data_IF_192883226697
#
_entry.id   IF_192883226697
#
_cell.length_a   1.000
_cell.length_b   1.000
_cell.length_c   1.000
_cell.angle_alpha   90.00
_cell.angle_beta   90.00
_cell.angle_gamma   90.00
#
_symmetry.space_group_name_H-M   'P 1'
#
loop_
_entity.id
_entity.type
_entity.pdbx_description
1 polymer ?
#
# COMPACT_ATOMS: atom_id res chain seq x y z
N UNK A 1 -13.47 -9.29 -8.66
CA UNK A 1 -12.21 -7.92 -8.61
C UNK A 1 -11.74 -6.70 -9.84
N UNK A 2 -11.61 -5.37 -9.25
CA UNK A 2 -11.48 -4.51 -10.80
C UNK A 2 -10.48 -3.14 -10.74
N UNK A 3 -10.15 -3.41 -9.54
CA UNK A 3 -8.64 -2.86 -9.34
C UNK A 3 -7.13 -3.51 -8.83
N UNK A 4 -6.61 -3.76 -9.37
CA UNK A 4 -5.31 -3.92 -9.45
C UNK A 4 -3.97 -3.48 -9.50
N UNK A 5 -3.52 -3.64 -8.35
CA UNK A 5 -2.11 -2.64 -8.20
C UNK A 5 -0.73 -4.01 -8.16
N UNK A 6 0.24 -2.30 -8.91
CA UNK A 6 1.33 -3.49 -9.44
C UNK A 6 2.69 -2.22 -9.32
N UNK A 7 3.73 -2.43 -9.61
CA UNK A 7 4.88 -1.76 -10.11
C UNK A 7 5.93 -1.83 -10.46
N UNK A 8 6.95 -1.04 -11.06
CA UNK A 8 8.17 -1.53 -11.82
C UNK A 8 8.87 -2.26 -10.95
N UNK A 9 8.92 -2.08 -10.06
CA UNK A 9 10.16 -2.52 -8.65
C UNK A 9 9.71 -4.54 -9.08
N UNK A 10 8.56 -4.62 -8.97
CA UNK A 10 7.92 -5.97 -8.17
C UNK A 10 8.53 -7.11 -9.78
N UNK A 11 10.01 -7.80 -9.26
CA UNK A 11 10.27 -8.85 -10.21
C UNK A 11 11.71 -9.02 -10.72
N UNK A 12 12.25 -7.53 -11.12
CA UNK A 12 11.69 -6.54 -11.69
C UNK A 12 11.35 -6.27 -12.81
N UNK A 13 10.30 -5.71 -13.08
CA UNK A 13 9.24 -5.71 -14.39
C UNK A 13 8.18 -6.44 -14.35
N UNK A 14 8.96 -7.71 -14.24
CA UNK A 14 8.09 -9.22 -14.51
C UNK A 14 6.67 -9.13 -13.99
N UNK A 15 6.28 -8.44 -12.92
CA UNK A 15 4.75 -8.67 -12.64
C UNK A 15 3.90 -7.88 -13.07
N UNK A 16 4.47 -6.51 -13.47
CA UNK A 16 3.90 -5.78 -14.71
C UNK A 16 3.59 -6.55 -16.09
N UNK A 17 4.31 -7.33 -16.65
CA UNK A 17 4.69 -8.61 -17.85
C UNK A 17 2.53 -9.12 -16.95
N UNK A 18 3.21 -9.99 -16.16
CA UNK A 18 2.12 -11.27 -16.06
C UNK A 18 0.85 -10.42 -15.92
N UNK A 19 0.99 -8.98 -15.24
CA UNK A 19 -0.66 -8.27 -15.18
C UNK A 19 -0.88 -7.77 -16.51
N UNK A 20 0.16 -7.36 -17.61
CA UNK A 20 0.14 -6.81 -18.72
C UNK A 20 -0.98 -8.10 -19.33
N UNK A 21 -0.55 -8.85 -19.31
CA UNK A 21 -1.30 -10.44 -20.19
C UNK A 21 -2.60 -10.59 -19.78
N UNK A 22 -2.79 -10.98 -18.30
CA UNK A 22 -3.77 -11.02 -17.92
C UNK A 22 -5.00 -10.55 -17.83
N UNK A 23 -4.75 -9.10 -18.14
CA UNK A 23 -5.20 -8.01 -17.94
C UNK A 23 -5.92 -7.48 -19.22
N UNK A 24 -4.74 -7.77 -20.56
CA UNK A 24 -5.50 -7.03 -21.81
C UNK A 24 -6.23 -7.76 -22.33
N UNK A 25 -7.21 -8.49 -22.13
CA UNK A 25 -8.65 -9.13 -22.40
C UNK A 25 -9.69 -8.36 -22.13
N UNK A 26 -9.23 -8.35 -20.94
CA UNK A 26 -10.38 -7.02 -19.73
C UNK A 26 -10.25 -5.92 -19.91
N UNK A 27 -9.38 -5.06 -20.40
CA UNK A 27 -8.71 -3.67 -20.20
C UNK A 27 -9.27 -2.65 -19.35
N UNK A 28 -10.66 -2.73 -20.34
CA UNK A 28 -11.19 -1.37 -20.10
C UNK A 28 -12.18 -1.82 -18.95
N UNK A 29 -12.52 -2.93 -18.35
CA UNK A 29 -13.22 -3.66 -17.35
C UNK A 29 -12.74 -3.19 -16.12
N UNK A 30 -10.92 -2.81 -15.90
CA UNK A 30 -10.66 -2.89 -15.00
C UNK A 30 -9.81 -1.63 -14.58
N UNK A 31 -9.32 -1.53 -13.18
CA UNK A 31 -8.53 -0.45 -13.04
C UNK A 31 -7.14 -0.79 -12.97
N UNK A 32 -6.15 -0.15 -13.60
CA UNK A 32 -4.29 -0.74 -13.26
C UNK A 32 -3.87 0.34 -12.49
N UNK A 33 -3.09 0.28 -11.47
CA UNK A 33 -2.62 1.02 -10.63
C UNK A 33 -1.29 0.42 -10.89
N UNK A 34 -0.07 1.47 -11.29
CA UNK A 34 1.54 0.93 -11.06
C UNK A 34 1.76 2.21 -10.35
N UNK A 35 3.53 1.72 -10.37
CA UNK A 35 4.70 2.61 -9.10
C UNK A 35 5.61 3.01 -10.20
N UNK A 36 6.37 4.77 -10.05
CA UNK A 36 7.52 4.54 -10.69
C UNK A 36 8.45 5.22 -9.82
N UNK A 37 9.53 5.65 -9.40
CA UNK A 37 10.50 6.41 -8.76
C UNK A 37 11.58 5.52 -8.65
N UNK A 38 12.13 4.18 -9.06
CA UNK A 38 13.42 3.68 -8.88
C UNK A 38 14.27 4.13 -10.09
N UNK A 39 15.85 4.04 -10.25
CA UNK A 39 16.29 3.95 -11.24
C UNK A 39 17.07 2.42 -11.06
N UNK A 40 17.84 1.73 -12.27
CA UNK A 40 18.05 0.53 -12.49
C UNK A 40 19.12 0.54 -13.32
N UNK A 41 19.96 -0.27 -13.01
CA UNK A 41 21.11 -1.07 -13.93
C UNK A 41 20.93 -2.39 -14.35
N UNK A 42 20.41 -2.43 -15.68
CA UNK A 42 19.55 -3.55 -16.00
C UNK A 42 18.55 -4.13 -14.45
N UNK A 43 18.68 -5.21 -14.61
CA UNK A 43 17.62 -5.54 -13.01
C UNK A 43 17.52 -5.04 -11.98
N UNK A 44 18.96 -4.44 -11.40
CA UNK A 44 19.11 -4.18 -10.43
C UNK A 44 18.58 -2.63 -9.90
N UNK A 45 17.73 -2.34 -8.74
CA UNK A 45 17.43 -1.15 -8.25
C UNK A 45 18.75 -0.62 -8.17
N UNK A 46 18.89 0.65 -7.95
CA UNK A 46 20.33 1.38 -7.79
C UNK A 46 20.03 2.38 -6.93
N UNK A 47 18.37 2.87 -6.74
CA UNK A 47 18.28 3.68 -5.66
C UNK A 47 17.00 4.19 -5.87
N UNK A 48 16.36 5.59 -5.54
CA UNK A 48 15.49 6.21 -5.78
C UNK A 48 15.81 7.55 -6.90
N UNK A 49 14.62 7.77 -7.95
CA UNK A 49 15.15 8.60 -8.79
C UNK A 49 13.76 8.84 -9.54
N UNK A 50 13.67 10.32 -8.55
CA UNK A 50 11.74 10.79 -9.48
C UNK A 50 12.21 11.98 -10.30
N UNK A 51 13.35 12.30 -11.13
CA UNK A 51 13.70 13.54 -12.24
C UNK A 51 12.76 13.27 -13.22
N UNK A 52 12.56 14.37 -13.78
CA UNK A 52 11.32 14.29 -15.00
C UNK A 52 11.27 13.08 -15.90
N UNK A 53 12.93 12.86 -16.68
CA UNK A 53 12.88 12.10 -17.41
C UNK A 53 12.83 10.49 -17.14
N UNK A 54 13.36 10.32 -15.85
CA UNK A 54 13.23 8.72 -15.17
C UNK A 54 11.76 8.31 -15.32
N UNK A 55 10.95 9.43 -14.89
CA UNK A 55 9.36 9.35 -14.90
C UNK A 55 8.67 8.98 -16.21
N UNK A 56 9.33 9.99 -17.48
CA UNK A 56 8.42 9.40 -18.46
C UNK A 56 9.31 8.21 -19.11
N UNK A 57 10.53 7.90 -18.34
CA UNK A 57 10.91 6.28 -19.44
C UNK A 57 10.19 5.22 -18.31
N UNK A 58 10.22 5.43 -16.86
CA UNK A 58 9.38 4.35 -16.33
C UNK A 58 8.21 4.17 -16.83
N UNK A 59 7.10 5.19 -16.92
CA UNK A 59 6.04 5.22 -17.51
C UNK A 59 5.84 4.97 -18.96
N UNK A 60 6.73 4.68 -19.96
CA UNK A 60 6.69 4.17 -21.63
C UNK A 60 6.99 2.84 -21.27
N UNK A 61 7.85 2.37 -20.33
CA UNK A 61 8.17 0.71 -19.95
C UNK A 61 7.05 0.33 -19.05
N UNK A 62 6.43 0.50 -18.44
CA UNK A 62 4.77 0.36 -17.59
C UNK A 62 3.92 0.01 -18.89
N UNK A 63 3.83 0.98 -19.62
CA UNK A 63 2.56 0.96 -20.74
C UNK A 63 3.01 -0.31 -22.04
N UNK A 64 4.28 -0.72 -22.31
CA UNK A 64 4.10 -1.46 -22.58
C UNK A 64 4.34 -3.10 -21.90
N UNK A 65 4.85 -3.18 -20.95
CA UNK A 65 4.70 -3.92 -20.33
C UNK A 65 3.26 -4.76 -19.50
N UNK A 66 2.21 -3.98 -19.08
CA UNK A 66 0.80 -3.87 -19.19
C UNK A 66 0.24 -3.97 -20.45
N UNK A 67 1.22 -3.47 -21.75
CA UNK A 67 0.09 -3.74 -22.99
C UNK A 67 -0.98 -3.02 -23.41
N UNK A 68 -0.73 -1.81 -22.78
CA UNK A 68 -2.19 -0.70 -22.93
C UNK A 68 -1.56 0.63 -23.12
N UNK A 69 -2.53 1.55 -23.53
CA UNK A 69 -1.76 3.01 -24.15
C UNK A 69 -2.16 4.03 -23.15
N UNK A 70 -2.77 3.50 -21.66
CA UNK A 70 -3.11 4.58 -20.44
C UNK A 70 -2.64 3.74 -19.04
N UNK A 71 -2.30 3.86 -17.95
CA UNK A 71 -2.48 3.71 -16.26
C UNK A 71 -3.54 4.69 -16.16
N UNK A 72 -4.33 3.90 -15.27
CA UNK A 72 -6.16 4.52 -14.17
C UNK A 72 -5.11 5.24 -13.28
N UNK A 73 -4.20 4.73 -12.62
CA UNK A 73 -3.39 5.62 -11.82
C UNK A 73 -2.03 5.15 -11.38
N UNK A 74 -1.07 6.13 -11.38
CA UNK A 74 0.13 5.87 -11.16
C UNK A 74 0.63 6.69 -10.26
N UNK A 75 1.40 6.07 -8.96
CA UNK A 75 1.91 6.09 -7.79
C UNK A 75 3.50 6.52 -7.99
N UNK A 76 3.61 7.94 -7.48
CA UNK A 76 5.20 7.82 -6.79
C UNK A 76 5.66 6.94 -5.44
N UNK A 77 6.26 5.52 -5.79
CA UNK A 77 6.40 4.57 -5.08
C UNK A 77 6.84 4.58 -3.59
N UNK A 78 7.85 5.80 -3.80
CA UNK A 78 8.89 6.40 -2.63
C UNK A 78 9.08 7.81 -2.92
N UNK A 79 9.16 8.69 -1.97
CA UNK A 79 9.53 10.31 -2.07
C UNK A 79 10.68 10.51 -2.56
N UNK A 80 11.16 10.65 -3.25
CA UNK A 80 12.68 11.24 -3.67
C UNK A 80 12.86 12.35 -2.85
N UNK A 81 14.13 12.14 -2.07
CA UNK A 81 14.94 13.17 -1.16
C UNK A 81 15.62 14.05 -1.94
N UNK A 82 15.66 14.26 -3.47
CA UNK A 82 16.63 15.24 -4.11
C UNK A 82 16.13 15.99 -5.26
N UNK A 83 14.51 15.47 -5.40
CA UNK A 83 13.54 16.04 -6.25
C UNK A 83 12.37 17.05 -5.60
N UNK A 84 12.47 17.99 -6.04
CA UNK A 84 10.99 18.94 -5.80
C UNK A 84 9.85 18.03 -5.83
N UNK A 85 8.86 17.99 -4.98
CA UNK A 85 7.80 17.20 -5.40
C UNK A 85 6.79 18.07 -6.85
N UNK A 86 6.96 19.29 -6.56
CA UNK A 86 6.75 20.10 -7.83
C UNK A 86 6.79 19.90 -9.46
N UNK A 87 8.36 19.32 -9.00
CA UNK A 87 8.55 18.67 -10.64
C UNK A 87 8.23 17.49 -10.72
N UNK A 88 7.99 16.39 -9.91
CA UNK A 88 7.59 14.96 -10.04
C UNK A 88 5.62 15.45 -10.35
N UNK A 89 4.98 16.04 -9.61
CA UNK A 89 3.86 16.12 -9.42
C UNK A 89 3.28 16.88 -11.21
N UNK A 90 4.27 17.89 -11.29
CA UNK A 90 4.15 19.05 -12.80
C UNK A 90 4.29 17.65 -14.18
N UNK A 91 5.36 16.75 -14.08
CA UNK A 91 6.01 15.48 -14.65
C UNK A 91 4.49 15.11 -14.86
N UNK A 92 4.03 14.54 -13.82
CA UNK A 92 3.02 13.71 -13.98
C UNK A 92 1.42 14.36 -14.65
N UNK A 93 1.45 15.45 -14.10
CA UNK A 93 0.57 16.43 -14.78
C UNK A 93 0.61 16.81 -16.11
N UNK A 94 1.59 16.59 -17.08
CA UNK A 94 2.12 16.88 -18.10
C UNK A 94 1.60 15.22 -18.85
N UNK A 95 1.73 14.37 -18.65
CA UNK A 95 1.64 12.91 -18.49
C UNK A 95 -0.29 12.21 -18.93
N UNK A 96 -0.71 13.14 -17.99
CA UNK A 96 -2.53 12.78 -17.90
C UNK A 96 -2.72 13.87 -18.63
N UNK A 97 -1.86 15.21 -19.17
CA UNK A 97 -2.61 15.87 -20.72
C UNK A 97 -2.11 14.89 -21.52
N UNK A 98 -1.17 14.80 -21.59
CA UNK A 98 -0.92 13.47 -23.20
C UNK A 98 -1.22 11.70 -23.30
N UNK A 99 -2.69 12.01 -22.51
CA UNK A 99 -3.45 10.89 -22.03
C UNK A 99 -3.04 9.28 -21.79
N UNK A 100 -1.06 9.13 -21.18
CA UNK A 100 -0.68 8.20 -20.55
C UNK A 100 -1.50 7.68 -19.48
N UNK A 101 -1.25 9.03 -18.55
CA UNK A 101 -1.89 8.36 -17.29
C UNK A 101 -3.45 9.39 -16.72
N UNK A 102 -4.21 8.57 -16.35
CA UNK A 102 -5.41 9.22 -15.69
C UNK A 102 -5.75 9.77 -14.47
N UNK A 103 -4.91 9.26 -13.34
CA UNK A 103 -4.88 9.90 -11.87
C UNK A 103 -3.25 9.72 -11.44
N UNK A 104 -3.14 10.69 -10.75
CA UNK A 104 -1.53 10.33 -9.64
C UNK A 104 -1.90 9.98 -8.70
N UNK A 105 -1.12 9.17 -8.02
CA UNK A 105 -1.12 9.05 -6.98
C UNK A 105 0.32 9.27 -5.79
N UNK A 106 0.64 8.92 -4.77
CA UNK A 106 1.96 8.65 -4.05
C UNK A 106 1.82 7.54 -2.69
N UNK A 107 2.87 6.87 -2.53
CA UNK A 107 2.62 5.73 -1.67
C UNK A 107 4.06 6.25 -0.41
N UNK A 108 3.60 6.18 0.54
CA UNK A 108 4.02 6.96 1.66
C UNK A 108 4.80 7.97 1.57
N UNK A 109 3.94 9.16 1.16
CA UNK A 109 4.52 10.31 1.34
C UNK A 109 4.52 10.97 2.62
N UNK A 110 5.04 12.38 3.10
CA UNK A 110 5.65 13.02 4.15
C UNK A 110 4.07 13.80 3.85
N UNK A 111 3.64 14.74 5.51
CA UNK A 111 2.37 15.55 4.95
C UNK A 111 2.02 16.70 4.17
N UNK A 112 3.18 17.35 4.75
CA UNK A 112 3.69 18.54 3.32
C UNK A 112 3.73 18.33 2.18
N UNK A 113 4.64 17.01 1.91
CA UNK A 113 4.77 16.70 0.47
C UNK A 113 3.40 16.48 -0.27
N UNK A 114 2.92 15.68 0.73
CA UNK A 114 1.10 15.11 -0.24
C UNK A 114 0.16 16.77 -0.43
N UNK A 115 0.58 17.11 0.51
CA UNK A 115 -0.11 19.07 0.13
C UNK A 115 0.41 19.66 -1.14
N UNK A 116 1.47 19.67 -1.13
CA UNK A 116 2.37 20.53 -1.91
C UNK A 116 1.75 19.52 -3.67
N UNK A 117 2.33 18.54 -3.41
CA UNK A 117 1.86 17.95 -4.96
C UNK A 117 0.64 18.06 -5.12
N UNK A 118 -0.63 17.82 -4.53
CA UNK A 118 -2.00 17.91 -4.58
C UNK A 118 -1.67 19.34 -5.12
N UNK A 119 -1.48 20.19 -4.37
CA UNK A 119 -2.08 22.09 -5.48
C UNK A 119 -1.16 21.90 -6.82
N UNK A 120 -0.18 20.99 -6.85
CA UNK A 120 0.33 20.88 -8.50
C UNK A 120 -0.42 20.18 -9.88
N UNK A 121 -0.89 19.28 -8.76
CA UNK A 121 -1.69 18.14 -9.76
C UNK A 121 -2.23 17.42 -8.49
N UNK A 122 -3.81 17.57 -8.67
CA UNK A 122 -4.64 16.77 -7.64
C UNK A 122 -3.89 14.93 -7.43
N UNK A 123 -4.12 14.89 -6.60
CA UNK A 123 -3.76 13.25 -5.71
C UNK A 123 -5.12 12.31 -5.65
N UNK A 124 -4.90 11.66 -6.16
CA UNK A 124 -6.11 10.69 -6.22
C UNK A 124 -6.08 9.51 -5.66
N UNK A 125 -5.04 9.36 -5.35
CA UNK A 125 -4.68 8.28 -3.96
C UNK A 125 -3.64 8.29 -3.49
N UNK A 126 -3.74 8.41 -1.64
CA UNK A 126 -2.43 7.42 -1.21
C UNK A 126 -1.96 6.57 -0.61
N UNK A 127 -1.02 5.41 -0.67
CA UNK A 127 -0.87 4.17 -0.53
C UNK A 127 -0.03 3.89 0.98
N UNK A 128 -0.13 3.64 1.85
CA UNK A 128 0.45 3.49 2.44
C UNK A 128 0.37 2.17 3.70
N UNK A 129 1.12 1.72 4.48
CA UNK A 129 0.79 0.62 5.02
C UNK A 129 -0.12 1.19 5.97
N UNK A 130 -1.22 -0.07 6.81
CA UNK A 130 -2.10 0.08 7.21
C UNK A 130 -2.87 -1.06 7.44
N UNK A 131 -2.98 -0.95 8.54
CA UNK A 131 -3.74 -2.97 9.26
C UNK A 131 -3.84 -2.57 10.81
N UNK A 132 -4.20 -3.93 11.51
CA UNK A 132 -3.99 -3.67 12.61
C UNK A 132 -2.93 -3.63 13.86
N UNK A 133 -1.98 -3.81 13.17
CA UNK A 133 -1.02 -3.93 13.43
C UNK A 133 0.04 -2.85 13.11
N UNK A 134 -0.26 -2.12 12.09
CA UNK A 134 0.50 -0.32 11.95
C UNK A 134 -1.12 0.67 11.51
N UNK A 135 -0.88 1.42 12.59
CA UNK A 135 -1.69 2.43 12.72
C UNK A 135 -0.88 3.73 12.54
N UNK A 136 0.10 3.94 12.23
CA UNK A 136 0.95 5.78 11.98
C UNK A 136 0.07 7.12 10.89
N UNK A 137 -1.11 5.81 9.96
CA UNK A 137 -1.65 6.86 9.07
C UNK A 137 -2.55 7.59 10.05
N UNK A 138 -3.48 7.09 11.13
CA UNK A 138 -3.99 7.72 11.72
C UNK A 138 -3.42 8.88 12.92
N UNK A 139 -2.10 8.78 13.10
CA UNK A 139 -1.37 9.68 13.72
C UNK A 139 -0.47 10.91 13.31
N UNK A 140 -0.22 10.51 12.06
CA UNK A 140 1.29 11.02 11.00
C UNK A 140 0.12 12.06 10.04
N UNK A 141 -1.20 12.61 10.48
CA UNK A 141 -1.89 13.66 9.21
C UNK A 141 -2.14 12.96 7.99
N UNK A 142 -1.33 11.84 7.54
CA UNK A 142 -1.97 11.13 6.20
C UNK A 142 -3.61 11.11 5.98
N UNK A 143 -4.31 10.64 7.34
CA UNK A 143 -5.50 10.10 7.08
C UNK A 143 -6.73 11.11 7.42
N UNK A 144 -6.31 12.26 7.87
CA UNK A 144 -6.76 13.46 7.85
C UNK A 144 -6.76 14.46 6.84
N UNK A 145 -5.73 14.62 6.02
CA UNK A 145 -5.21 15.19 4.67
C UNK A 145 -6.30 14.73 4.08
N UNK A 146 -6.31 13.45 3.24
CA UNK A 146 -6.56 11.97 2.60
C UNK A 146 -8.54 12.38 2.72
N UNK A 147 -8.78 12.93 4.27
CA UNK A 147 -10.02 13.22 4.28
C UNK A 147 -10.60 14.53 3.39
N UNK A 148 -9.80 15.25 4.18
CA UNK A 148 -9.64 17.06 3.80
C UNK A 148 -9.97 17.27 2.68
N UNK A 149 -9.17 16.85 1.58
CA UNK A 149 -8.74 16.76 0.37
C UNK A 149 -9.57 16.07 -0.88
N UNK A 150 -10.62 15.16 -0.13
CA UNK A 150 -11.06 14.20 -0.91
C UNK A 150 -10.44 12.86 -1.60
N UNK A 151 -8.75 12.79 -1.06
CA UNK A 151 -8.20 11.86 -1.60
C UNK A 151 -8.54 10.38 -0.58
N UNK A 152 -8.56 9.39 -2.18
CA UNK A 152 -8.98 7.98 -1.15
C UNK A 152 -7.84 7.20 -0.74
N UNK A 153 -7.71 6.58 -0.11
CA UNK A 153 -7.22 5.49 0.76
C UNK A 153 -6.43 4.19 0.71
N UNK A 154 -5.65 3.63 0.17
CA UNK A 154 -5.17 2.57 -0.23
C UNK A 154 -4.13 1.63 0.72
N UNK A 155 -4.71 1.37 1.96
CA UNK A 155 -3.87 0.22 3.10
C UNK A 155 -3.41 -1.14 2.42
N UNK A 156 -1.62 -0.96 1.95
CA UNK A 156 -0.81 -2.29 1.36
C UNK A 156 -0.58 -2.95 2.95
N UNK A 157 -0.42 -3.73 3.02
CA UNK A 157 -0.27 -5.10 3.98
C UNK A 157 -1.05 -5.37 5.03
N UNK A 158 -2.07 -4.92 4.57
CA UNK A 158 -3.72 -5.18 5.47
C UNK A 158 -3.55 -6.23 6.25
N UNK A 159 -3.40 -7.28 5.63
CA UNK A 159 -3.24 -8.45 6.89
C UNK A 159 -1.97 -8.48 7.47
N UNK A 160 -1.31 -7.76 7.82
CA UNK A 160 0.57 -7.94 8.04
C UNK A 160 1.17 -9.03 7.92
N UNK A 161 1.24 -8.33 6.13
CA UNK A 161 2.18 -9.68 5.88
C UNK A 161 2.01 -11.38 5.91
N UNK A 162 0.38 -11.70 6.37
CA UNK A 162 -0.37 -12.98 6.97
C UNK A 162 -0.04 -13.18 8.42
N UNK A 163 0.29 -12.00 9.56
CA UNK A 163 0.33 -12.73 11.15
C UNK A 163 -1.12 -12.31 11.17
N UNK A 164 -1.64 -11.60 10.80
CA UNK A 164 -3.59 -11.57 11.04
C UNK A 164 -4.02 -12.84 10.59
N UNK A 165 -3.65 -13.75 9.93
CA UNK A 165 -4.67 -14.63 9.47
C UNK A 165 -4.57 -15.63 10.52
N UNK A 166 -3.54 -15.74 11.53
CA UNK A 166 -3.28 -16.78 12.38
C UNK A 166 -2.05 -17.76 11.56
N UNK A 167 -1.26 -17.73 11.00
CA UNK A 167 -0.89 -18.31 10.18
C UNK A 167 0.43 -18.74 11.16
N UNK A 168 0.54 -17.75 11.85
CA UNK A 168 1.87 -17.99 12.60
C UNK A 168 1.68 -17.75 14.02
N UNK A 169 2.74 -18.04 14.77
CA UNK A 169 2.59 -18.19 15.93
C UNK A 169 3.69 -18.18 16.94
N UNK A 170 4.17 -18.15 18.04
CA UNK A 170 5.17 -18.38 18.96
C UNK A 170 6.04 -19.48 18.60
N UNK A 171 7.34 -18.93 18.61
CA UNK A 171 7.71 -20.13 17.84
C UNK A 171 8.09 -20.27 16.34
N UNK A 172 7.56 -19.35 15.32
CA UNK A 172 7.72 -19.06 13.86
C UNK A 172 8.95 -19.20 13.76
N UNK A 173 9.54 -19.33 12.55
CA UNK A 173 11.01 -19.26 12.38
C UNK A 173 10.37 -18.80 10.87
N UNK A 174 11.17 -17.67 10.03
CA UNK A 174 11.35 -17.40 8.41
C UNK A 174 12.45 -17.38 8.06
N UNK A 175 12.66 -18.17 6.53
CA UNK A 175 13.87 -18.74 5.99
C UNK A 175 14.40 -17.10 5.80
N UNK A 176 15.51 -17.37 5.62
CA UNK A 176 16.65 -16.02 5.51
C UNK A 176 16.58 -15.30 4.18
N UNK A 177 15.79 -16.11 3.26
CA UNK A 177 15.35 -15.16 2.08
C UNK A 177 13.96 -14.47 2.17
N UNK A 178 13.21 -14.82 3.31
CA UNK A 178 12.02 -14.20 3.54
C UNK A 178 12.12 -12.44 3.97
N UNK A 179 11.66 -12.34 3.22
CA UNK A 179 11.34 -10.77 3.77
C UNK A 179 10.96 -10.25 5.16
N UNK A 180 10.20 -11.30 5.52
CA UNK A 180 9.69 -10.84 7.14
C UNK A 180 10.52 -11.82 8.36
N UNK A 181 11.42 -12.12 7.97
CA UNK A 181 13.04 -12.45 8.20
C UNK A 181 13.62 -11.06 9.23
N UNK A 182 13.47 -9.93 8.37
CA UNK A 182 14.22 -8.61 8.38
C UNK A 182 13.32 -7.62 9.08
N UNK A 183 11.68 -7.93 9.13
CA UNK A 183 10.85 -7.21 10.06
C UNK A 183 10.96 -7.31 11.30
N UNK A 184 10.88 -6.25 12.31
CA UNK A 184 11.21 -6.32 13.88
C UNK A 184 9.65 -6.52 14.40
N UNK A 185 8.68 -6.71 13.88
CA UNK A 185 7.19 -7.00 14.43
C UNK A 185 7.34 -8.46 13.91
N UNK A 186 8.04 -9.31 13.34
CA UNK A 186 8.03 -10.69 13.21
C UNK A 186 9.41 -11.64 14.36
N UNK A 187 10.34 -10.49 14.82
CA UNK A 187 11.47 -10.82 15.55
C UNK A 187 10.54 -11.52 17.05
N UNK A 188 11.40 -12.77 17.25
CA UNK A 188 10.36 -13.67 18.20
C UNK A 188 10.13 -12.81 19.53
N UNK A 189 10.29 -11.76 20.56
CA UNK A 189 9.96 -11.28 21.19
C UNK A 189 8.99 -10.22 20.88
N UNK A 190 9.23 -9.91 19.94
CA UNK A 190 8.01 -8.70 18.93
C UNK A 190 6.85 -9.58 19.05
N UNK A 191 6.94 -10.20 18.23
CA UNK A 191 6.23 -11.56 17.82
C UNK A 191 5.01 -12.14 18.78
N UNK A 192 5.56 -12.34 20.24
CA UNK A 192 5.01 -13.20 20.97
C UNK A 192 4.20 -12.07 21.50
N UNK A 193 4.68 -10.76 22.12
CA UNK A 193 3.56 -9.64 22.41
C UNK A 193 2.58 -9.38 21.38
N UNK A 194 3.08 -9.68 20.05
CA UNK A 194 2.05 -8.79 19.39
C UNK A 194 1.04 -9.83 18.84
N UNK A 195 1.37 -11.06 19.35
CA UNK A 195 0.11 -12.37 19.24
C UNK A 195 -1.46 -11.92 20.10
N UNK A 196 -1.23 -11.02 21.21
CA UNK A 196 -2.61 -10.54 21.73
C UNK A 196 -3.30 -9.44 20.43
N UNK A 197 -3.06 -8.84 19.36
CA UNK A 197 -3.45 -8.53 18.25
C UNK A 197 -4.17 -9.32 17.42
N UNK A 198 -3.28 -10.72 17.27
CA UNK A 198 -4.12 -11.93 16.52
C UNK A 198 -5.21 -12.71 17.27
N UNK A 199 -5.07 -12.44 18.40
CA UNK A 199 -6.31 -12.93 19.55
C UNK A 199 -7.57 -12.03 19.53
N UNK A 200 -7.17 -10.61 19.73
CA UNK A 200 -8.42 -10.52 19.58
C UNK A 200 -8.93 -9.83 18.06
N UNK A 201 -8.19 -9.99 17.32
CA UNK A 201 -8.87 -10.20 15.67
C UNK A 201 -9.42 -11.63 16.20
N UNK A 202 -8.84 -12.99 16.23
CA UNK A 202 -9.51 -14.44 16.51
C UNK A 202 -11.36 -13.71 17.41
N UNK A 203 -11.02 -13.93 18.48
CA UNK A 203 -12.00 -13.66 19.32
C UNK A 203 -13.40 -12.51 18.10
N UNK A 204 -12.89 -11.75 17.85
CA UNK A 204 -14.07 -11.04 17.03
C UNK A 204 -14.15 -11.50 15.78
N UNK A 205 -13.40 -12.22 15.13
CA UNK A 205 -13.42 -13.02 13.69
C UNK A 205 -14.98 -14.02 14.12
N UNK A 206 -14.35 -15.01 15.21
CA UNK A 206 -15.70 -16.06 15.83
C UNK A 206 -16.84 -14.91 16.35
N UNK A 207 -17.16 -14.07 16.66
CA UNK A 207 -18.24 -13.74 17.25
C UNK A 207 -18.75 -13.04 15.48
N UNK A 208 -18.32 -12.96 14.19
CA UNK A 208 -18.86 -12.86 13.36
C UNK A 208 -19.08 -13.92 12.33
N UNK A 209 -18.86 -14.89 12.57
CA UNK A 209 -18.46 -16.00 11.62
C UNK A 209 -17.71 -16.03 10.76
N UNK A 210 -16.68 -15.31 10.66
CA UNK A 210 -15.70 -15.11 9.56
C UNK A 210 -14.02 -15.42 10.12
N UNK A 211 -13.33 -15.24 9.13
CA UNK A 211 -11.51 -15.76 9.53
C UNK A 211 -10.96 -14.34 10.12
N UNK A 212 -9.46 -14.35 10.76
CA UNK A 212 -8.85 -13.60 11.10
C UNK A 212 -8.68 -12.54 10.09
N UNK A 213 -8.49 -13.37 8.86
CA UNK A 213 -7.76 -11.94 7.70
C UNK A 213 -9.24 -11.63 7.36
N UNK A 214 -10.17 -12.15 7.00
CA UNK A 214 -11.65 -11.69 6.78
C UNK A 214 -12.17 -10.16 7.59
N UNK A 215 -12.03 -10.35 8.78
CA UNK A 215 -11.76 -9.22 10.27
C UNK A 215 -11.03 -8.60 9.57
N UNK A 216 -9.59 -8.55 9.92
CA UNK A 216 -8.91 -7.73 9.53
C UNK A 216 -9.38 -6.50 8.50
N UNK A 217 -9.66 -7.26 7.53
CA UNK A 217 -9.93 -6.53 6.13
C UNK A 217 -11.24 -6.01 5.93
N UNK A 218 -11.98 -6.22 7.02
CA UNK A 218 -13.07 -5.74 7.20
C UNK A 218 -13.33 -4.79 8.33
N UNK A 219 -12.31 -5.01 8.80
CA UNK A 219 -12.23 -3.79 9.68
C UNK A 219 -11.37 -2.75 9.31
N UNK A 220 -10.67 -2.49 8.54
CA UNK A 220 -9.84 -1.29 7.05
C UNK A 220 -11.39 -1.08 6.78
N UNK A 221 -11.98 -1.46 6.03
CA UNK A 221 -13.16 -1.23 4.85
C UNK A 221 -14.34 -0.44 6.19
N UNK A 222 -14.59 -0.35 7.18
CA UNK A 222 -15.42 0.16 8.14
C UNK A 222 -14.81 1.49 8.59
N UNK A 223 -13.21 1.89 8.77
CA UNK A 223 -12.75 3.07 9.38
C UNK A 223 -13.27 3.85 8.37
N UNK A 224 -13.26 4.20 6.92
CA UNK A 224 -13.99 5.11 5.86
C UNK A 224 -14.42 4.52 4.73
N UNK A 225 -15.14 4.83 4.29
CA UNK A 225 -15.80 4.84 2.82
C UNK A 225 -14.86 5.03 1.75
N UNK A 226 -13.83 5.29 1.68
CA UNK A 226 -13.09 6.14 0.79
C UNK A 226 -11.26 5.63 1.11
N UNK A 227 -11.53 3.64 1.81
CA UNK A 227 -9.99 3.31 2.28
C UNK A 227 -10.63 1.68 1.36
N UNK A 228 -9.31 1.58 0.25
CA UNK A 228 -9.75 0.17 -0.32
C UNK A 228 -8.47 -0.43 -0.05
N UNK A 229 -8.17 -1.12 0.95
CA UNK A 229 -7.17 -2.16 1.06
C UNK A 229 -6.60 -3.09 -0.19
N UNK A 230 -5.73 -3.31 -0.34
CA UNK A 230 -5.29 -4.45 -1.67
C UNK A 230 -4.34 -5.38 -0.98
N UNK A 231 -5.05 -6.68 -0.66
CA UNK A 231 -4.40 -7.90 0.19
C UNK A 231 -3.66 -8.46 -0.96
N UNK A 232 -2.40 -8.55 -1.44
CA UNK A 232 -2.12 -9.25 -2.17
C UNK A 232 -1.64 -11.00 -1.65
N UNK A 233 -1.91 -11.96 -2.81
CA UNK A 233 -1.51 -13.31 -2.77
C UNK A 233 -1.74 -13.78 -3.59
N UNK A 234 -0.95 -15.20 -4.05
CA UNK A 234 -1.01 -16.17 -4.90
C UNK A 234 -1.46 -17.05 -5.23
N UNK A 235 -2.19 -17.27 -3.65
CA UNK A 235 -2.96 -18.55 -3.89
C UNK A 235 -4.22 -17.91 -4.07
N UNK A 236 -4.82 -19.02 -4.66
CA UNK A 236 -6.41 -18.43 -5.15
C UNK A 236 -7.49 -18.98 -3.90
N UNK A 237 -7.09 -19.80 -2.74
CA UNK A 237 -8.07 -20.21 -1.71
C UNK A 237 -7.87 -18.88 -0.58
N UNK A 238 -6.76 -18.19 -0.86
CA UNK A 238 -6.59 -16.92 -0.06
C UNK A 238 -7.08 -15.98 -0.70
N UNK A 239 -6.95 -15.61 -1.85
CA UNK A 239 -7.50 -14.70 -2.99
C UNK A 239 -9.29 -14.75 -2.65
N UNK A 240 -9.91 -15.76 -2.64
CA UNK A 240 -11.64 -16.18 -2.66
C UNK A 240 -11.80 -15.69 -0.64
N UNK A 241 -11.01 -16.22 0.34
CA UNK A 241 -11.29 -16.23 1.47
C UNK A 241 -10.85 -14.03 1.93
N UNK A 242 -9.96 -13.39 1.12
CA UNK A 242 -10.03 -12.19 1.19
C UNK A 242 -11.18 -11.34 0.22
N UNK A 243 -11.42 -11.56 -0.67
CA UNK A 243 -12.58 -11.42 -1.18
C UNK A 243 -14.18 -11.22 0.11
N UNK A 244 -14.04 -12.39 0.68
CA UNK A 244 -15.32 -12.62 1.60
C UNK A 244 -15.65 -11.59 2.83
N UNK A 245 -13.78 -11.29 2.81
CA UNK A 245 -13.99 -9.78 4.15
C UNK A 245 -14.93 -9.40 3.95
N UNK A 246 -15.77 -8.61 2.39
CA UNK A 246 -17.10 -7.63 2.58
C UNK A 246 -18.24 -8.10 2.87
N UNK A 247 -18.37 -9.39 3.33
CA UNK A 247 -18.98 -9.98 4.29
C UNK A 247 -19.06 -9.65 5.31
N UNK A 248 -18.58 -9.19 6.24
CA UNK A 248 -17.83 -8.88 7.63
C UNK A 248 -18.14 -7.24 7.74
N UNK A 249 -19.61 -7.36 8.46
CA UNK A 249 -20.16 -5.72 8.64
C UNK A 249 -19.60 -5.33 10.37
N UNK A 250 -19.15 -4.47 10.30
CA UNK A 250 -18.96 -3.50 11.54
C UNK A 250 -20.31 -2.83 11.64
N UNK A 251 -20.68 -2.54 13.17
CA UNK A 251 -21.75 -1.42 13.36
C UNK A 251 -20.84 -0.40 14.04
N UNK A 252 -20.74 0.86 13.97
CA UNK A 252 -20.35 1.97 14.70
C UNK A 252 -20.01 1.48 15.87
N UNK A 253 -20.75 1.16 16.81
CA UNK A 253 -20.69 1.00 18.62
C UNK A 253 -19.53 -0.31 18.11
N UNK A 254 -19.66 -1.36 17.57
CA UNK A 254 -18.43 -2.01 16.94
C UNK A 254 -16.85 -2.00 16.63
N UNK A 255 -17.04 -0.87 16.03
CA UNK A 255 -16.00 -0.01 15.62
C UNK A 255 -15.43 0.69 16.61
N UNK A 256 -16.40 1.43 17.61
CA UNK A 256 -15.63 2.03 18.75
C UNK A 256 -15.12 1.00 19.52
N UNK A 257 -15.79 -0.53 19.86
CA UNK A 257 -15.46 -1.10 20.70
C UNK A 257 -14.35 -1.75 20.63
N UNK A 258 -13.96 -2.08 19.11
CA UNK A 258 -12.67 -2.98 18.55
C UNK A 258 -11.53 -2.25 18.90
N UNK A 259 -11.73 -0.58 18.19
CA UNK A 259 -10.67 0.37 18.89
C UNK A 259 -10.09 0.15 20.35
N UNK A 260 -11.11 0.55 21.30
CA UNK A 260 -10.42 0.52 22.74
C UNK A 260 -10.07 -0.77 22.64
N UNK A 261 -10.59 -1.74 22.61
CA UNK A 261 -9.68 -3.26 22.84
C UNK A 261 -8.17 -3.38 22.18
N UNK A 262 -7.92 -3.04 20.92
CA UNK A 262 -7.18 -2.82 20.00
C UNK A 262 -5.82 -1.89 20.81
N UNK A 263 -6.54 -1.24 21.27
CA UNK A 263 -6.00 0.42 21.82
C UNK A 263 -4.86 -0.16 23.01
N UNK A 264 -5.88 -1.06 24.09
CA UNK A 264 -4.79 -1.65 24.60
C UNK A 264 -4.38 -2.53 24.59
N UNK A 265 -3.97 -2.81 23.77
CA UNK A 265 -2.60 -3.65 23.06
C UNK A 265 -1.40 -2.76 22.79
N UNK A 266 -0.34 -3.15 23.77
CA UNK A 266 0.83 -2.83 23.60
C UNK A 266 1.53 -3.78 21.90
N UNK A 267 1.47 -2.80 21.05
CA UNK A 267 2.50 -3.21 19.61
C UNK A 267 4.16 -3.17 19.95
N UNK A 268 4.60 -3.88 19.39
CA UNK A 268 6.49 -4.29 19.60
C UNK A 268 7.16 -4.13 18.67
N UNK A 269 7.63 -3.51 18.32
CA UNK A 269 8.53 -3.81 17.07
C UNK A 269 8.49 -2.47 16.11
N UNK A 270 9.50 -2.62 15.06
CA UNK A 270 8.88 -1.84 13.98
C UNK A 270 8.38 -2.36 13.00
N UNK A 271 7.26 -1.63 11.97
CA UNK A 271 7.04 -2.31 10.61
C UNK A 271 7.64 -2.69 9.46
N UNK A 272 9.00 -2.37 9.62
CA UNK A 272 10.09 -2.56 8.71
C UNK A 272 11.22 -2.22 8.89
N UNK A 273 12.75 -2.72 8.38
CA UNK A 273 13.86 -2.39 8.29
C UNK A 273 14.23 -1.30 7.83
N UNK A 274 15.18 -0.83 8.83
CA UNK A 274 15.61 0.97 9.29
C UNK A 274 15.42 1.43 7.83
N UNK A 275 16.35 1.01 6.67
CA UNK A 275 16.36 1.75 5.03
C UNK A 275 15.27 2.19 4.71
N UNK A 276 14.19 0.38 4.93
CA UNK A 276 12.65 0.52 4.38
C UNK A 276 11.91 2.23 4.99
N UNK A 277 11.85 2.50 6.49
CA UNK A 277 11.58 3.08 7.31
C UNK A 277 12.02 4.48 6.33
N UNK A 278 13.18 4.71 6.43
CA UNK A 278 13.89 5.75 5.89
C UNK A 278 13.33 6.26 4.91
N UNK A 279 13.03 5.60 3.84
CA UNK A 279 11.60 5.99 2.75
C UNK A 279 10.23 6.41 2.76
N UNK A 280 10.13 6.48 4.12
CA UNK A 280 8.42 5.89 4.35
C UNK A 280 8.44 7.83 5.49
N UNK A 281 7.21 8.32 4.87
CA UNK A 281 6.62 9.69 5.50
C UNK A 281 7.66 10.73 5.09
N UNK A 282 8.59 10.97 3.90
CA UNK A 282 9.91 11.71 3.48
C UNK A 282 8.80 13.22 2.71
N UNK A 283 9.84 13.75 3.48
CA UNK A 283 9.78 15.70 2.74
C UNK A 283 10.27 15.96 1.74
N UNK A 284 9.83 15.91 0.37
CA UNK A 284 10.45 16.39 -0.65
C UNK A 284 11.19 17.93 -0.20
N UNK A 285 12.30 18.00 -1.18
CA UNK A 285 13.07 19.43 -1.14
C UNK A 285 12.30 20.60 -1.71
N UNK A 286 12.24 21.97 -1.18
CA UNK A 286 11.47 22.90 -1.93
C UNK A 286 12.63 22.94 -3.35
N UNK A 287 11.08 23.76 -3.93
CA UNK A 287 11.68 24.44 -5.34
C UNK A 287 12.44 25.86 -5.15
N UNK A 288 13.40 26.04 -5.39
CA UNK A 288 14.15 26.97 -5.12
C UNK A 288 13.77 28.15 -6.37
#
# INVERSE_FOLDING_TARGET
VTFFDTAEIYGPFTNEEVVGEALQPMRQKVVIATKFGFSYNGNESTGLDSRPANIRRAVDGSLRRLRTDYIDLLYQHRVDPKVPIEDVAGTVKDLIAEGKVKHFGMSEPGPRTLRRAHAVQPVAAVQNEYSLLERSPEKNQILAICEELGIGFVPWGPVARGFLTGRFGEGTVFAKEDNRARVPFFFPEAMKQNLAVHDLAHRWAQRKGVTPGQLSLAWLLAQKPWIVPIPGTTDPWHLAENLGAVNARFTPDEVLQFRRELEAIRIVGERAAPGALAMSGVEAPEKK
#
